data_IF_152764373334
#
_entry.id   IF_152764373334
#
_cell.length_a   1.000
_cell.length_b   1.000
_cell.length_c   1.000
_cell.angle_alpha   90.00
_cell.angle_beta   90.00
_cell.angle_gamma   90.00
#
_symmetry.space_group_name_H-M   'P 1'
#
loop_
_entity.id
_entity.type
_entity.pdbx_description
1 polymer ?
#
# COMPACT_ATOMS: atom_id res chain seq x y z
N UNK A 1 13.63 -15.85 11.21
CA UNK A 1 14.10 -15.77 9.39
C UNK A 1 14.84 -14.66 9.46
N UNK A 2 16.05 -14.13 8.72
CA UNK A 2 16.03 -12.69 8.24
C UNK A 2 15.29 -12.02 7.26
N UNK A 3 14.96 -10.84 8.16
CA UNK A 3 13.25 -10.58 7.50
C UNK A 3 13.70 -9.87 5.90
N UNK A 4 13.03 -10.69 4.62
CA UNK A 4 13.58 -10.24 2.95
C UNK A 4 12.38 -9.14 3.15
N UNK A 5 13.06 -8.16 2.77
CA UNK A 5 12.57 -6.87 2.32
C UNK A 5 12.16 -7.13 0.90
N UNK A 6 11.13 -6.38 0.54
CA UNK A 6 10.92 -6.48 -0.90
C UNK A 6 11.85 -5.70 -1.81
N UNK A 7 12.27 -6.11 -3.04
CA UNK A 7 12.99 -6.08 -3.85
C UNK A 7 13.10 -4.75 -4.38
N UNK A 8 14.10 -4.10 -4.81
CA UNK A 8 14.06 -2.60 -5.10
C UNK A 8 13.43 -2.12 -6.44
N UNK A 9 12.99 -3.35 -7.24
CA UNK A 9 12.79 -2.75 -8.46
C UNK A 9 11.25 -3.18 -8.32
N UNK A 10 10.46 -4.06 -7.23
CA UNK A 10 9.03 -4.05 -6.72
C UNK A 10 8.65 -3.47 -6.08
N UNK A 11 9.43 -2.89 -5.35
CA UNK A 11 9.11 -1.16 -4.67
C UNK A 11 9.20 -0.24 -5.58
N UNK A 12 9.87 -0.29 -6.32
CA UNK A 12 9.16 0.93 -7.50
C UNK A 12 8.50 0.49 -8.47
N UNK A 13 8.16 -0.68 -9.00
CA UNK A 13 6.87 -0.82 -9.30
C UNK A 13 5.51 -0.32 -8.24
N UNK A 14 5.60 -0.96 -7.54
CA UNK A 14 4.13 -0.24 -6.31
C UNK A 14 4.22 1.02 -6.25
N UNK A 15 5.42 2.18 -6.29
CA UNK A 15 5.72 3.13 -6.08
C UNK A 15 4.96 4.00 -7.03
N UNK A 16 5.51 3.75 -8.10
CA UNK A 16 4.87 3.90 -9.35
C UNK A 16 3.39 3.86 -10.00
N UNK A 17 2.71 2.81 -9.40
CA UNK A 17 1.45 2.46 -9.75
C UNK A 17 1.13 2.88 -8.29
N UNK A 18 0.90 3.21 -7.06
CA UNK A 18 0.50 4.00 -6.20
C UNK A 18 0.39 5.46 -6.55
N UNK A 19 1.42 5.94 -6.98
CA UNK A 19 1.72 7.63 -7.63
C UNK A 19 0.66 7.57 -8.34
N UNK A 20 0.10 7.14 -9.37
CA UNK A 20 -0.91 7.09 -10.24
C UNK A 20 -2.51 7.84 -9.84
N UNK A 21 -2.17 6.86 -8.60
CA UNK A 21 -3.87 7.02 -7.68
C UNK A 21 -3.81 7.92 -6.25
N UNK A 22 -2.83 8.26 -6.08
CA UNK A 22 -2.36 8.45 -4.28
C UNK A 22 -2.61 10.43 -4.35
N UNK A 23 -3.54 11.15 -5.30
CA UNK A 23 -3.76 12.23 -4.98
C UNK A 23 -4.10 12.96 -3.74
N UNK A 24 -3.17 13.57 -3.08
CA UNK A 24 -3.54 14.06 -1.54
C UNK A 24 -5.28 14.04 -1.16
N UNK A 25 -5.88 15.30 -2.11
CA UNK A 25 -7.33 15.10 -1.63
C UNK A 25 -7.91 14.28 -1.67
N UNK A 26 -7.61 13.71 -2.47
CA UNK A 26 -8.46 11.61 -2.57
C UNK A 26 -8.06 11.27 -1.45
N UNK A 27 -6.64 10.77 -1.02
CA UNK A 27 -6.63 10.37 0.34
C UNK A 27 -6.91 10.91 0.84
N UNK A 28 -7.21 12.44 1.34
CA UNK A 28 -7.73 12.26 2.88
C UNK A 28 -9.26 12.37 2.99
N UNK A 29 -9.94 12.69 1.86
CA UNK A 29 -10.95 11.92 1.81
C UNK A 29 -11.37 10.45 1.67
N UNK A 30 -10.95 9.76 1.54
CA UNK A 30 -10.95 8.61 1.94
C UNK A 30 -10.40 7.98 3.00
N UNK A 31 -9.12 8.65 3.68
CA UNK A 31 -9.17 8.43 5.06
C UNK A 31 -10.71 8.58 5.78
N UNK A 32 -10.82 9.96 6.24
CA UNK A 32 -12.16 10.37 6.65
C UNK A 32 -12.85 9.31 5.92
N UNK A 33 -13.30 8.92 5.03
CA UNK A 33 -14.57 7.53 4.57
C UNK A 33 -14.30 6.22 5.30
N UNK A 34 -13.36 6.03 5.43
CA UNK A 34 -12.95 4.85 6.48
C UNK A 34 -13.24 5.10 7.59
N UNK A 35 -12.48 5.94 8.40
CA UNK A 35 -13.04 6.93 9.91
C UNK A 35 -14.63 6.84 9.99
N UNK A 36 -15.22 7.54 9.01
CA UNK A 36 -16.58 7.07 9.07
C UNK A 36 -17.48 6.26 9.19
N UNK A 37 -16.76 5.12 8.21
CA UNK A 37 -17.39 3.99 8.39
C UNK A 37 -16.86 2.70 9.51
N UNK A 38 -16.40 3.57 10.44
CA UNK A 38 -15.94 2.80 11.55
C UNK A 38 -15.55 1.14 11.30
N UNK A 39 -15.17 0.29 10.87
CA UNK A 39 -15.50 -0.84 10.14
C UNK A 39 -13.95 -1.36 10.52
N UNK A 40 -12.85 -0.78 10.32
CA UNK A 40 -11.57 -1.09 10.38
C UNK A 40 -10.29 -0.62 11.73
N UNK A 41 -10.19 -1.39 12.36
CA UNK A 41 -9.21 -1.25 13.85
C UNK A 41 -8.08 -0.02 13.51
N UNK A 42 -7.52 -0.54 12.43
CA UNK A 42 -6.15 0.11 11.74
C UNK A 42 -6.78 1.13 10.72
N UNK A 43 -6.94 2.42 10.45
CA UNK A 43 -7.58 3.25 9.13
C UNK A 43 -6.41 3.39 8.31
N UNK A 44 -4.72 3.44 8.72
CA UNK A 44 -3.69 3.68 8.29
C UNK A 44 -3.59 2.83 7.14
N UNK A 45 -3.87 1.23 8.17
CA UNK A 45 -3.10 -0.04 7.13
C UNK A 45 -4.33 0.03 6.00
N UNK A 46 -5.59 0.01 6.96
CA UNK A 46 -7.20 -0.08 5.67
C UNK A 46 -6.50 1.00 4.54
N UNK A 47 -6.12 1.98 4.73
CA UNK A 47 -5.84 2.92 3.68
C UNK A 47 -4.80 2.59 2.99
N UNK A 48 -3.73 2.48 2.76
CA UNK A 48 -2.74 1.69 2.50
C UNK A 48 -2.80 0.62 0.99
N UNK A 49 -3.66 -0.14 1.92
CA UNK A 49 -4.04 -1.87 1.11
C UNK A 49 -5.70 -1.21 -0.10
N UNK A 50 -6.12 -0.44 0.20
CA UNK A 50 -7.15 0.27 -0.40
C UNK A 50 -6.50 0.88 -1.63
N UNK A 51 -5.61 1.84 -1.08
CA UNK A 51 -4.93 2.47 -2.81
C UNK A 51 -3.61 1.59 -2.90
N UNK A 52 -3.71 0.37 -2.64
CA UNK A 52 -2.67 -0.56 -3.54
C UNK A 52 -4.07 -1.09 -4.28
N UNK A 53 -4.98 -1.44 -3.68
CA UNK A 53 -6.13 -2.34 -4.53
C UNK A 53 -6.84 -1.44 -5.81
N UNK A 54 -6.69 -0.18 -5.53
CA UNK A 54 -6.98 0.92 -6.90
C UNK A 54 -5.65 1.08 -7.25
N UNK A 55 -5.14 1.04 -7.17
CA UNK A 55 -3.80 0.95 -8.32
C UNK A 55 -3.77 -0.33 -8.98
N UNK A 56 -4.48 -1.02 -8.92
CA UNK A 56 -4.60 -2.35 -9.65
C UNK A 56 -3.41 -3.28 -8.99
N UNK A 57 -3.20 -3.63 -8.29
CA UNK A 57 -1.50 -3.96 -7.41
C UNK A 57 -1.95 -5.42 -7.08
N UNK A 58 -3.04 -5.99 -6.90
CA UNK A 58 -3.77 -7.10 -6.37
C UNK A 58 -3.18 -8.18 -7.16
N UNK A 59 -3.51 -8.68 -8.13
CA UNK A 59 -2.84 -9.55 -9.14
C UNK A 59 -1.15 -9.89 -9.11
N UNK A 60 -0.74 -8.59 -9.27
CA UNK A 60 0.84 -8.35 -9.77
C UNK A 60 1.39 -8.70 -8.24
N UNK A 61 0.69 -8.64 -6.73
CA UNK A 61 1.34 -8.61 -5.56
C UNK A 61 1.19 -10.14 -5.20
N UNK A 62 0.13 -10.76 -5.82
CA UNK A 62 0.02 -12.45 -5.79
C UNK A 62 0.80 -13.14 -6.68
N UNK A 63 0.96 -12.67 -7.50
CA UNK A 63 2.35 -13.83 -8.66
C UNK A 63 3.79 -13.22 -8.12
N UNK A 64 4.13 -12.02 -7.91
CA UNK A 64 5.45 -11.47 -8.06
C UNK A 64 5.58 -11.21 -6.67
N UNK A 65 5.07 -10.85 -5.46
CA UNK A 65 5.30 -10.39 -4.27
C UNK A 65 5.49 -12.03 -3.27
N UNK A 66 3.80 -12.67 -2.95
CA UNK A 66 3.94 -14.00 -2.43
C UNK A 66 5.07 -15.11 -2.30
N UNK A 67 5.33 -14.97 -3.63
CA UNK A 67 6.44 -16.15 -3.95
C UNK A 67 7.61 -16.05 -2.43
N UNK A 68 8.09 -15.07 -2.30
CA UNK A 68 8.94 -14.45 -1.27
C UNK A 68 9.11 -13.86 -0.12
N UNK A 69 7.85 -12.75 0.07
CA UNK A 69 7.46 -12.31 1.51
C UNK A 69 5.76 -12.35 1.46
N UNK A 70 5.63 -11.99 2.44
CA UNK A 70 4.16 -12.00 3.35
C UNK A 70 3.50 -10.64 3.73
N UNK A 71 2.47 -10.69 4.08
CA UNK A 71 1.40 -8.50 4.36
C UNK A 71 2.62 -7.97 5.61
N UNK A 72 3.55 -8.75 5.91
CA UNK A 72 4.52 -7.87 7.09
C UNK A 72 5.37 -6.96 6.42
N UNK A 73 5.91 -7.91 5.28
CA UNK A 73 6.85 -6.70 4.32
C UNK A 73 6.39 -5.94 3.71
N UNK A 74 5.04 -6.74 2.78
CA UNK A 74 4.22 -5.83 2.00
C UNK A 74 3.42 -4.29 2.73
N UNK A 75 3.65 -4.69 3.70
CA UNK A 75 2.88 -3.35 4.54
C UNK A 75 3.66 -2.58 5.01
N UNK A 76 4.99 -2.62 5.31
CA UNK A 76 5.95 -2.25 5.72
C UNK A 76 6.63 -1.07 4.00
N UNK A 77 6.63 -1.75 3.11
CA UNK A 77 6.87 -1.31 2.03
C UNK A 77 5.42 0.14 1.84
N UNK A 78 4.24 -0.39 1.71
CA UNK A 78 3.22 0.35 1.47
C UNK A 78 3.39 0.97 2.33
N UNK A 79 3.65 1.30 3.86
CA UNK A 79 3.79 2.44 4.33
C UNK A 79 4.92 3.48 4.01
N UNK A 80 5.84 2.61 3.56
CA UNK A 80 7.32 3.88 3.43
C UNK A 80 6.56 4.56 1.73
N UNK A 81 6.18 3.70 1.39
CA UNK A 81 5.77 4.43 -0.04
C UNK A 81 4.59 5.09 0.33
N UNK A 82 3.61 5.44 1.07
CA UNK A 82 3.01 6.48 1.41
C UNK A 82 3.75 7.68 1.68
N UNK A 83 4.57 7.76 2.96
CA UNK A 83 5.36 8.50 3.16
C UNK A 83 5.97 9.85 2.36
N UNK A 84 6.62 8.78 1.38
CA UNK A 84 7.50 9.37 0.60
C UNK A 84 6.24 10.22 -0.57
N UNK A 85 5.13 9.61 -0.94
CA UNK A 85 3.99 10.35 -1.86
C UNK A 85 3.32 11.13 -1.56
N UNK A 86 2.81 11.32 0.25
CA UNK A 86 1.72 12.15 0.68
C UNK A 86 2.57 12.99 2.42
N UNK A 87 3.63 12.64 2.06
CA UNK A 87 4.51 13.86 3.64
C UNK A 87 4.47 14.95 3.28
#
# INVERSE_FOLDING_TARGET
MAGTKILPDHYQHMKEAIAKVAITHKVDAHRQFIVNENKSKDVEKRLRWDLAYYAGLTPWICDNIYPYANDDHLDTALRSIMKELIA
#
